data_IF_646924727521
#
_entry.id   IF_646924727521
#
_cell.length_a   1.000
_cell.length_b   1.000
_cell.length_c   1.000
_cell.angle_alpha   90.00
_cell.angle_beta   90.00
_cell.angle_gamma   90.00
#
_symmetry.space_group_name_H-M   'P 1'
#
loop_
_entity.id
_entity.type
_entity.pdbx_description
1 polymer ?
#
# COMPACT_ATOMS: atom_id res chain seq x y z
N UNK A 1 -23.73 -24.84 -6.40
CA UNK A 1 -23.04 -23.24 -6.72
C UNK A 1 -22.68 -22.87 -7.60
N UNK A 2 -22.81 -21.91 -8.69
CA UNK A 2 -22.43 -21.17 -9.50
C UNK A 2 -21.07 -20.08 -8.54
N UNK A 3 -19.75 -21.02 -9.55
CA UNK A 3 -18.45 -20.34 -9.49
C UNK A 3 -19.01 -18.98 -10.16
N UNK A 4 -19.27 -17.53 -9.26
CA UNK A 4 -19.24 -16.44 -9.87
C UNK A 4 -17.85 -16.08 -10.71
N UNK A 5 -17.83 -16.41 -11.99
CA UNK A 5 -16.53 -15.62 -12.40
C UNK A 5 -16.34 -14.64 -12.53
N UNK A 6 -14.62 -14.09 -11.59
CA UNK A 6 -14.74 -13.08 -11.73
C UNK A 6 -14.08 -12.70 -13.09
N UNK A 7 -14.83 -11.13 -13.47
CA UNK A 7 -13.89 -10.61 -14.83
C UNK A 7 -12.83 -9.92 -14.29
N UNK A 8 -11.95 -10.23 -14.53
CA UNK A 8 -10.37 -10.18 -14.28
C UNK A 8 -9.93 -8.49 -15.09
N UNK A 9 -10.83 -7.99 -16.16
CA UNK A 9 -10.92 -7.29 -16.94
C UNK A 9 -11.78 -6.30 -16.23
N UNK A 10 -12.23 -6.20 -16.12
CA UNK A 10 -13.70 -5.18 -15.36
C UNK A 10 -12.83 -5.11 -13.86
N UNK A 11 -12.66 -6.10 -13.21
CA UNK A 11 -11.40 -5.50 -11.93
C UNK A 11 -10.40 -4.19 -12.52
N UNK A 12 -9.56 -5.58 -13.68
CA UNK A 12 -8.31 -3.82 -13.76
C UNK A 12 -9.02 -2.60 -14.58
N UNK A 13 -10.07 -2.54 -14.75
CA UNK A 13 -10.73 -1.06 -15.24
C UNK A 13 -10.89 -0.67 -14.14
N UNK A 14 -11.62 -0.81 -13.40
CA UNK A 14 -11.68 -0.14 -11.86
C UNK A 14 -11.07 -0.09 -11.19
N UNK A 15 -9.58 -0.70 -11.19
CA UNK A 15 -8.39 -0.27 -10.44
C UNK A 15 -7.93 0.64 -10.99
N UNK A 16 -8.00 1.04 -12.26
CA UNK A 16 -6.91 1.91 -13.03
C UNK A 16 -8.32 3.43 -13.26
N UNK A 17 -9.32 3.22 -12.83
CA UNK A 17 -10.46 4.40 -12.41
C UNK A 17 -10.49 5.56 -11.76
N UNK A 18 -10.51 6.46 -11.63
CA UNK A 18 -10.37 7.84 -11.20
C UNK A 18 -11.46 7.59 -9.56
N UNK A 19 -12.24 7.34 -10.06
CA UNK A 19 -13.18 6.72 -9.26
C UNK A 19 -12.64 5.67 -7.72
N UNK A 20 -12.67 6.17 -6.42
CA UNK A 20 -11.91 5.78 -5.17
C UNK A 20 -12.85 4.71 -5.44
N UNK A 21 -13.83 4.42 -5.14
CA UNK A 21 -14.72 2.96 -4.78
C UNK A 21 -14.57 2.39 -5.58
N UNK A 22 -14.71 1.96 -7.04
CA UNK A 22 -14.06 1.52 -8.25
C UNK A 22 -12.93 0.60 -7.50
N UNK A 23 -11.67 1.34 -7.61
CA UNK A 23 -10.44 1.02 -6.84
C UNK A 23 -10.65 0.26 -5.76
N UNK A 24 -11.46 0.69 -4.89
CA UNK A 24 -11.94 -0.27 -4.17
C UNK A 24 -12.26 -1.67 -4.16
N UNK A 25 -13.41 -1.69 -5.17
CA UNK A 25 -13.84 -3.08 -5.31
C UNK A 25 -12.98 -4.06 -6.02
N UNK A 26 -12.22 -3.44 -7.16
CA UNK A 26 -10.64 -3.93 -7.40
C UNK A 26 -10.20 -4.33 -6.64
N UNK A 27 -9.31 -3.55 -5.51
CA UNK A 27 -8.63 -4.15 -4.65
C UNK A 27 -8.99 -5.28 -3.70
N UNK A 28 -10.84 -5.43 -3.30
CA UNK A 28 -10.81 -6.85 -2.85
C UNK A 28 -11.01 -7.92 -4.20
N UNK A 29 -10.62 -7.42 -5.00
CA UNK A 29 -10.72 -8.83 -6.14
C UNK A 29 -9.38 -9.23 -5.92
N UNK A 30 -8.48 -8.44 -5.85
CA UNK A 30 -7.15 -8.62 -6.06
C UNK A 30 -6.47 -9.07 -5.36
N UNK A 31 -7.49 -8.95 -3.51
CA UNK A 31 -6.72 -9.15 -2.44
C UNK A 31 -7.14 -10.07 -1.70
N UNK A 32 -8.63 -10.71 -2.29
CA UNK A 32 -9.46 -11.73 -1.58
C UNK A 32 -8.95 -13.45 -2.47
N UNK A 33 -9.84 -14.35 -1.98
CA UNK A 33 -9.96 -15.14 -2.52
C UNK A 33 -10.98 -15.25 -3.52
N UNK A 34 -11.28 -14.79 -5.13
CA UNK A 34 -10.26 -16.13 -5.51
C UNK A 34 -8.64 -15.51 -6.28
N UNK A 35 -8.32 -14.73 -6.06
CA UNK A 35 -6.95 -13.93 -6.33
C UNK A 35 -5.91 -14.88 -7.06
N UNK A 36 -5.90 -16.13 -7.18
CA UNK A 36 -5.82 -17.26 -7.91
C UNK A 36 -6.18 -17.47 -9.13
N UNK A 37 -7.22 -17.35 -9.13
CA UNK A 37 -8.38 -17.29 -10.40
C UNK A 37 -8.14 -15.90 -11.45
N UNK A 38 -7.84 -14.78 -10.53
CA UNK A 38 -7.70 -13.88 -11.20
C UNK A 38 -6.64 -13.34 -11.86
N UNK A 39 -5.79 -13.45 -10.67
CA UNK A 39 -3.84 -13.10 -10.86
C UNK A 39 -3.38 -12.89 -12.55
N UNK A 40 -3.34 -14.59 -12.78
CA UNK A 40 -2.87 -15.03 -13.35
C UNK A 40 -3.80 -14.64 -15.21
N UNK A 41 -4.72 -14.21 -15.25
CA UNK A 41 -5.09 -14.10 -16.27
C UNK A 41 -4.68 -12.08 -17.03
N UNK A 42 -4.24 -11.48 -15.91
CA UNK A 42 -4.08 -9.95 -15.57
C UNK A 42 -2.53 -10.18 -16.91
N UNK A 43 -2.54 -9.16 -17.93
CA UNK A 43 -1.34 -8.99 -18.38
C UNK A 43 -0.17 -8.90 -17.99
N UNK A 44 0.92 -9.51 -17.70
CA UNK A 44 2.28 -9.44 -17.09
C UNK A 44 2.73 -7.89 -17.03
N UNK A 45 2.68 -7.48 -17.85
CA UNK A 45 3.29 -5.71 -18.06
C UNK A 45 2.43 -4.75 -17.13
N UNK A 46 1.20 -5.27 -16.34
CA UNK A 46 0.97 -4.90 -15.59
C UNK A 46 1.13 -4.77 -14.16
N UNK A 47 1.56 -4.10 -13.26
CA UNK A 47 1.88 -4.00 -12.38
C UNK A 47 0.91 -4.14 -11.27
N UNK A 48 -0.24 -4.93 -10.88
CA UNK A 48 -1.14 -4.98 -10.03
C UNK A 48 -0.64 -4.72 -8.60
N UNK A 49 0.19 -5.26 -7.55
CA UNK A 49 0.67 -4.66 -6.36
C UNK A 49 1.15 -2.84 -6.63
N UNK A 50 1.65 -2.46 -7.63
CA UNK A 50 1.83 -1.51 -7.48
C UNK A 50 0.53 -0.09 -7.75
N UNK A 51 -0.16 -0.69 -8.29
CA UNK A 51 -1.82 0.08 -8.33
C UNK A 51 -2.31 -0.31 -7.52
N UNK A 52 -2.58 -1.09 -6.32
CA UNK A 52 -3.16 -1.40 -5.18
C UNK A 52 -2.48 -0.41 -4.17
N UNK A 53 -1.09 -0.29 -4.16
CA UNK A 53 0.01 0.32 -3.61
C UNK A 53 -0.68 1.81 -3.42
N UNK A 54 -0.50 2.49 -4.75
CA UNK A 54 -1.57 3.62 -5.04
C UNK A 54 -2.77 4.14 -4.79
N UNK A 55 -3.69 3.08 -5.15
CA UNK A 55 -5.07 3.07 -4.55
C UNK A 55 -4.98 3.69 -3.30
N UNK A 56 -4.05 2.68 -2.21
CA UNK A 56 -3.94 2.79 -0.65
C UNK A 56 -3.68 4.45 -0.04
N UNK A 57 -2.39 4.42 -1.05
CA UNK A 57 -1.87 5.80 -0.89
C UNK A 57 -3.10 7.17 -1.12
N UNK A 58 -3.92 7.20 -2.21
CA UNK A 58 -4.68 7.47 -2.63
C UNK A 58 -6.26 7.70 -1.32
N UNK A 59 -6.29 6.93 -0.62
CA UNK A 59 -7.37 6.10 0.49
C UNK A 59 -6.89 7.30 1.63
N UNK A 60 -5.27 7.32 1.94
CA UNK A 60 -4.73 7.76 2.92
C UNK A 60 -5.00 9.47 2.81
N UNK A 61 -4.48 10.20 1.60
CA UNK A 61 -4.99 11.28 0.98
C UNK A 61 -6.44 11.85 0.93
N UNK A 62 -7.43 11.04 0.83
CA UNK A 62 -8.46 11.16 1.04
C UNK A 62 -9.00 11.33 1.89
N UNK A 63 -8.97 10.88 2.89
CA UNK A 63 -8.98 10.49 4.16
C UNK A 63 -10.81 10.50 4.40
N UNK A 64 -11.26 9.55 3.72
CA UNK A 64 -12.65 9.75 3.84
C UNK A 64 -13.58 8.80 5.77
N UNK A 65 -14.06 9.81 5.49
CA UNK A 65 -15.27 10.06 6.61
C UNK A 65 -16.43 8.87 7.17
N UNK A 66 -16.64 8.10 7.72
CA UNK A 66 -17.50 7.28 8.29
C UNK A 66 -18.60 7.40 7.41
N UNK A 67 -19.13 8.85 7.14
CA UNK A 67 -20.28 8.93 6.45
C UNK A 67 -20.27 8.63 5.07
N UNK A 68 -18.58 8.99 4.57
CA UNK A 68 -18.46 8.89 3.31
C UNK A 68 -18.24 7.23 3.27
N UNK A 69 -17.91 6.67 4.16
CA UNK A 69 -17.53 5.10 3.81
C UNK A 69 -18.95 4.29 3.60
N UNK A 70 -19.96 4.92 4.20
CA UNK A 70 -21.25 4.22 4.52
C UNK A 70 -21.85 4.84 2.72
N UNK A 71 -21.79 5.85 2.27
CA UNK A 71 -21.93 5.92 0.73
C UNK A 71 -21.20 4.64 0.17
N UNK A 72 -19.93 4.53 0.11
CA UNK A 72 -19.40 3.82 -1.04
C UNK A 72 -19.80 2.64 -0.01
N UNK A 73 -20.77 2.16 0.96
CA UNK A 73 -20.72 0.37 0.86
C UNK A 73 -19.75 -0.12 1.67
N UNK A 74 -18.79 0.76 2.47
CA UNK A 74 -17.45 -0.02 2.82
C UNK A 74 -16.48 -0.46 2.17
N UNK A 75 -16.46 -0.44 0.63
CA UNK A 75 -15.78 -0.40 -0.33
C UNK A 75 -14.37 0.06 -0.30
N UNK A 76 -14.55 1.66 0.57
CA UNK A 76 -12.76 2.65 0.15
C UNK A 76 -12.35 2.38 1.72
N UNK A 77 -11.18 2.22 2.07
CA UNK A 77 -10.52 2.25 3.01
C UNK A 77 -10.21 3.60 3.74
N UNK A 78 -10.52 3.57 5.02
CA UNK A 78 -10.27 4.90 5.66
C UNK A 78 -9.17 4.70 5.78
N UNK A 79 -8.36 6.21 6.34
CA UNK A 79 -6.74 6.40 6.28
C UNK A 79 -6.26 5.05 7.45
N UNK A 80 -6.36 4.67 8.54
CA UNK A 80 -6.10 3.90 9.57
C UNK A 80 -6.04 2.54 8.98
N UNK A 81 -7.19 2.16 8.22
CA UNK A 81 -7.28 0.38 7.47
C UNK A 81 -6.35 0.76 6.20
N UNK A 82 -6.33 1.71 5.43
CA UNK A 82 -5.21 2.04 4.33
C UNK A 82 -3.81 1.86 5.17
N UNK A 83 -3.37 2.78 5.39
CA UNK A 83 -1.68 2.67 6.25
C UNK A 83 -1.68 1.21 6.40
N UNK A 84 -2.74 0.31 7.67
CA UNK A 84 -2.88 -0.87 7.63
C UNK A 84 -2.17 -1.99 6.40
N UNK A 85 -3.13 -1.32 5.18
CA UNK A 85 -2.95 -1.99 3.92
C UNK A 85 -1.70 -2.19 2.95
N UNK A 86 -1.14 -1.23 3.44
CA UNK A 86 0.10 -0.96 2.44
C UNK A 86 0.89 -1.90 2.42
N UNK A 87 0.60 -3.38 3.82
CA UNK A 87 1.68 -4.52 3.42
C UNK A 87 0.89 -5.31 2.36
N UNK A 88 -0.35 -4.87 1.83
CA UNK A 88 -0.91 -6.11 0.96
C UNK A 88 0.14 -5.99 -0.48
N UNK A 89 0.37 -5.30 -1.09
CA UNK A 89 1.54 -5.14 -2.17
C UNK A 89 3.32 -6.00 -2.06
N UNK A 90 3.14 -6.31 -0.53
CA UNK A 90 4.63 -7.40 -0.09
C UNK A 90 4.31 -8.51 0.20
N UNK A 91 2.68 -8.60 -0.12
CA UNK A 91 2.11 -10.59 0.21
C UNK A 91 3.24 -11.18 -0.85
N UNK A 92 3.85 -12.20 0.10
CA UNK A 92 4.38 -13.29 -0.63
C UNK A 92 3.76 -14.01 -1.32
N UNK A 93 2.61 -14.16 -1.14
CA UNK A 93 1.80 -14.47 -2.22
C UNK A 93 1.47 -13.93 -4.00
N UNK A 94 2.03 -12.70 -4.25
CA UNK A 94 2.51 -11.96 -5.17
C UNK A 94 3.75 -13.12 -6.09
N UNK A 95 4.38 -13.51 -5.31
CA UNK A 95 5.64 -14.10 -5.95
C UNK A 95 4.84 -15.87 -6.97
N UNK A 96 3.82 -16.02 -6.25
CA UNK A 96 3.82 -17.05 -7.18
C UNK A 96 3.32 -16.63 -8.44
N UNK A 97 3.08 -15.71 -8.51
CA UNK A 97 2.48 -15.34 -10.15
C UNK A 97 3.80 -14.45 -11.02
N UNK A 98 5.08 -14.22 -10.18
CA UNK A 98 5.64 -13.17 -10.31
C UNK A 98 5.71 -11.99 -10.81
N UNK A 99 5.00 -11.45 -9.74
CA UNK A 99 4.52 -10.16 -9.80
C UNK A 99 5.17 -9.80 -8.27
N UNK A 100 6.15 -10.04 -7.64
CA UNK A 100 6.81 -9.57 -6.28
C UNK A 100 7.05 -7.87 -6.56
N UNK A 101 6.51 -7.12 -5.14
CA UNK A 101 6.98 -6.07 -5.03
C UNK A 101 8.10 -5.99 -4.51
N UNK A 102 9.06 -5.38 -5.33
CA UNK A 102 10.55 -5.27 -4.27
C UNK A 102 10.37 -4.33 -3.62
N UNK A 103 11.30 -4.26 -2.00
CA UNK A 103 10.92 -3.23 -1.29
C UNK A 103 11.64 -2.00 -1.29
N UNK A 104 12.48 -1.71 -2.36
CA UNK A 104 13.16 -0.78 -2.63
C UNK A 104 12.41 -0.09 -3.25
N UNK A 105 11.57 -0.25 -4.48
CA UNK A 105 10.20 -0.02 -5.11
C UNK A 105 9.10 0.35 -4.12
N UNK A 106 9.05 -0.31 -3.04
CA UNK A 106 8.07 0.03 -1.95
C UNK A 106 8.24 1.35 -1.36
N UNK A 107 9.46 1.53 -0.54
CA UNK A 107 9.93 2.20 -0.11
C UNK A 107 10.34 3.79 -1.08
N UNK A 108 10.56 3.13 -2.11
CA UNK A 108 10.82 4.90 -3.18
C UNK A 108 9.83 5.30 -3.03
N UNK A 109 8.01 4.44 -3.44
CA UNK A 109 6.95 5.03 -3.38
C UNK A 109 6.63 5.61 -2.34
N UNK A 110 6.67 5.13 -1.24
CA UNK A 110 6.21 5.90 0.10
C UNK A 110 7.32 6.87 0.53
N UNK A 111 8.45 6.87 0.17
CA UNK A 111 9.26 7.85 -0.03
C UNK A 111 8.61 9.07 -0.22
N UNK A 112 8.21 9.09 -2.14
CA UNK A 112 7.76 9.97 -2.54
C UNK A 112 6.48 10.46 -2.00
N UNK A 113 5.84 9.53 -1.57
CA UNK A 113 4.28 9.88 -0.96
C UNK A 113 4.42 10.90 0.43
N UNK A 114 5.73 10.51 1.37
CA UNK A 114 5.82 10.84 2.63
C UNK A 114 6.56 12.57 2.39
N UNK A 115 7.28 12.56 1.00
CA UNK A 115 7.98 13.81 0.79
C UNK A 115 7.15 14.72 0.21
N UNK A 116 5.85 14.30 -0.41
CA UNK A 116 5.17 15.31 -0.79
C UNK A 116 4.00 15.62 0.35
N UNK A 117 4.04 15.32 1.29
CA UNK A 117 3.01 15.54 3.11
C UNK A 117 3.83 15.85 3.57
N UNK A 118 5.05 16.02 3.90
CA UNK A 118 6.31 15.88 4.62
C UNK A 118 5.58 16.18 6.07
N UNK A 119 5.02 17.15 6.12
CA UNK A 119 4.11 18.37 7.31
C UNK A 119 2.94 17.59 7.59
N UNK A 120 2.27 16.69 7.15
CA UNK A 120 0.77 16.13 7.77
C UNK A 120 0.75 14.97 8.36
N UNK A 121 1.76 13.90 7.77
CA UNK A 121 1.68 12.87 8.19
C UNK A 121 2.86 11.84 9.35
N UNK A 122 3.84 12.91 9.06
CA UNK A 122 5.38 13.00 10.33
C UNK A 122 4.59 11.60 11.70
N UNK A 123 3.90 12.44 12.20
CA UNK A 123 3.17 11.64 13.30
C UNK A 123 2.51 9.95 13.16
N UNK A 124 1.61 10.21 12.24
CA UNK A 124 0.70 9.13 11.88
C UNK A 124 1.01 7.78 11.17
N UNK A 125 2.19 8.16 10.49
CA UNK A 125 2.99 7.25 9.65
C UNK A 125 3.51 5.58 10.51
N UNK A 126 4.34 6.74 11.48
CA UNK A 126 4.98 5.58 11.93
C UNK A 126 5.05 4.23 12.53
N UNK A 127 4.06 4.44 13.37
CA UNK A 127 3.21 3.07 14.00
C UNK A 127 3.05 1.87 13.22
N UNK A 128 1.66 2.35 12.62
CA UNK A 128 1.43 1.13 11.58
C UNK A 128 2.44 0.54 10.17
N UNK A 129 2.72 1.70 9.68
CA UNK A 129 3.54 0.84 8.32
C UNK A 129 4.97 0.35 9.02
N UNK A 130 5.64 0.89 9.89
CA UNK A 130 7.00 0.90 9.95
C UNK A 130 7.22 -0.37 11.11
N UNK A 131 6.33 -0.50 12.43
CA UNK A 131 6.43 -1.51 13.37
C UNK A 131 6.52 -2.50 12.54
N UNK A 132 5.67 -3.17 11.59
CA UNK A 132 5.76 -4.80 11.06
C UNK A 132 7.21 -5.17 10.20
N UNK A 133 8.19 -4.06 9.92
CA UNK A 133 9.25 -4.25 9.78
C UNK A 133 10.39 -4.62 10.47
N UNK A 134 11.07 -5.54 10.56
CA UNK A 134 12.35 -5.47 11.51
C UNK A 134 13.32 -4.68 11.16
N UNK A 135 13.54 -3.32 12.12
CA UNK A 135 14.32 -2.49 12.04
C UNK A 135 15.76 -3.19 11.47
N UNK A 136 15.88 -4.39 11.82
CA UNK A 136 17.28 -5.55 11.65
C UNK A 136 17.67 -5.96 10.19
N UNK A 137 16.26 -6.01 10.05
CA UNK A 137 16.61 -6.80 8.17
C UNK A 137 17.47 -5.53 7.29
N UNK A 138 18.41 -6.05 6.61
CA UNK A 138 18.70 -5.52 5.68
C UNK A 138 18.57 -4.11 4.57
N UNK A 139 17.50 -4.54 4.16
CA UNK A 139 16.89 -3.89 3.14
C UNK A 139 16.39 -2.33 3.93
N UNK A 140 15.00 -3.01 5.10
CA UNK A 140 15.10 -1.78 5.76
C UNK A 140 15.67 -0.83 6.37
N UNK A 141 16.93 -0.88 7.16
CA UNK A 141 17.72 -0.80 7.57
C UNK A 141 18.65 0.45 7.11
N UNK A 142 19.32 -0.29 5.48
CA UNK A 142 19.38 0.57 4.08
C UNK A 142 19.10 1.58 3.89
N UNK A 143 17.58 1.37 3.57
CA UNK A 143 16.60 2.22 3.40
C UNK A 143 16.60 3.53 3.94
N UNK A 144 16.47 3.31 5.82
CA UNK A 144 16.26 4.00 6.44
C UNK A 144 17.70 4.80 6.97
N UNK A 145 18.73 4.68 6.52
CA UNK A 145 20.24 5.32 6.26
C UNK A 145 20.14 6.06 5.32
N UNK A 146 19.51 5.23 3.88
CA UNK A 146 18.90 6.61 2.84
C UNK A 146 18.20 8.14 3.32
N UNK A 147 16.79 7.35 3.83
CA UNK A 147 15.84 8.40 4.27
C UNK A 147 16.56 9.70 5.51
N UNK A 148 17.42 9.14 6.30
CA UNK A 148 18.41 10.20 7.43
C UNK A 148 18.97 11.04 6.45
N UNK A 149 19.62 10.67 5.31
CA UNK A 149 20.51 12.00 4.92
C UNK A 149 19.37 12.83 3.63
N UNK A 150 18.48 12.70 3.48
CA UNK A 150 16.85 13.35 3.18
C UNK A 150 16.37 14.07 3.94
N UNK A 151 16.62 15.67 3.82
CA UNK A 151 16.06 16.73 4.40
C UNK A 151 14.96 16.54 5.03
N UNK A 152 13.64 15.83 3.96
CA UNK A 152 12.58 15.49 4.37
C UNK A 152 12.40 14.11 5.03
N UNK A 153 12.44 13.71 4.53
CA UNK A 153 12.51 12.61 5.24
C UNK A 153 12.98 11.82 6.60
N UNK A 154 14.02 12.73 7.40
CA UNK A 154 15.26 12.79 8.37
C UNK A 154 14.15 12.74 9.72
N UNK A 155 13.17 13.40 9.75
CA UNK A 155 12.28 13.81 10.73
C UNK A 155 11.33 12.05 10.85
N UNK A 156 10.92 11.49 10.03
CA UNK A 156 10.59 10.33 10.10
C UNK A 156 11.32 9.35 10.52
N UNK A 157 12.71 9.42 9.91
CA UNK A 157 13.64 8.22 10.31
C UNK A 157 14.06 8.20 11.75
N UNK A 158 13.95 9.93 12.77
CA UNK A 158 14.62 9.76 13.67
C UNK A 158 13.14 9.67 14.88
N UNK A 159 11.76 9.96 14.38
CA UNK A 159 10.80 8.81 15.16
C UNK A 159 10.50 7.52 15.11
N UNK A 160 11.17 7.12 14.51
CA UNK A 160 11.21 5.80 14.09
C UNK A 160 12.42 4.98 15.24
N UNK A 161 13.98 5.45 15.14
CA UNK A 161 14.58 5.35 16.09
C UNK A 161 14.01 6.02 17.31
N UNK A 162 13.37 6.59 17.77
CA UNK A 162 12.54 6.28 19.13
C UNK A 162 11.61 5.80 19.54
N UNK A 163 11.12 4.69 18.50
CA UNK A 163 10.03 3.99 18.71
C UNK A 163 10.81 2.83 18.92
N UNK A 164 11.76 2.52 17.85
CA UNK A 164 12.77 1.03 18.31
C UNK A 164 13.53 1.24 19.21
N UNK A 165 13.76 2.41 20.10
CA UNK A 165 14.98 2.42 20.64
C UNK A 165 16.60 1.95 20.34
N UNK A 166 16.54 2.70 19.11
CA UNK A 166 17.71 1.94 18.05
C UNK A 166 18.14 3.11 17.35
N UNK A 167 19.49 3.02 16.51
CA UNK A 167 19.60 4.06 15.64
C UNK A 167 19.90 2.81 14.18
N UNK A 168 19.82 3.51 13.02
CA UNK A 168 20.05 2.83 11.77
C UNK A 168 21.30 2.61 11.38
#
# INVERSE_FOLDING_TARGET
>A
MESKVVDWRLALECLQSSNIFEQGVAFEVFTGEPRDEVVPKVPESTDVPVLLFDYLLKCIEEDVSPEQEEQYEGYVHDKGGAFLALRVPLDPAWKKFNRELTEERYFGRLADFLKKHSSQYQKEVPTHVFEAWSPRQKPFSKIMKSWKSDALLKAYVEDLEEIFQMTF
#
